data_IF_910149253766
#
_entry.id   IF_910149253766
#
_cell.length_a   1.000
_cell.length_b   1.000
_cell.length_c   1.000
_cell.angle_alpha   90.00
_cell.angle_beta   90.00
_cell.angle_gamma   90.00
#
_symmetry.space_group_name_H-M   'P 1'
#
loop_
_entity.id
_entity.type
_entity.pdbx_description
1 polymer ?
#
# COMPACT_ATOMS: atom_id res chain seq x y z
N UNK A 1 20.95 42.42 -26.01
CA UNK A 1 22.14 41.61 -25.31
C UNK A 1 21.72 41.70 -23.65
N UNK A 2 21.51 40.86 -22.80
CA UNK A 2 20.98 39.67 -22.66
C UNK A 2 19.97 39.19 -22.38
N UNK A 3 19.02 38.33 -22.76
CA UNK A 3 17.81 37.59 -22.55
C UNK A 3 18.45 36.50 -21.47
N UNK A 4 18.42 36.81 -20.06
CA UNK A 4 18.79 35.31 -18.92
C UNK A 4 17.56 34.55 -19.01
N UNK A 5 17.16 33.80 -19.89
CA UNK A 5 16.71 32.67 -19.29
C UNK A 5 16.93 31.45 -18.23
N UNK A 6 16.62 31.96 -16.89
CA UNK A 6 16.31 30.68 -15.79
C UNK A 6 15.63 29.61 -16.10
N UNK A 7 16.74 28.71 -15.95
CA UNK A 7 15.74 27.64 -17.08
C UNK A 7 15.01 26.53 -16.08
N UNK A 8 13.49 26.63 -16.64
CA UNK A 8 12.44 25.85 -16.21
C UNK A 8 12.37 24.69 -15.46
N UNK A 9 13.50 24.01 -15.20
CA UNK A 9 13.71 22.43 -14.67
C UNK A 9 13.84 22.13 -13.51
N UNK A 10 12.42 21.74 -12.88
CA UNK A 10 12.18 21.24 -11.61
C UNK A 10 11.88 21.44 -10.37
N UNK A 11 10.47 21.58 -10.53
CA UNK A 11 9.95 21.75 -9.13
C UNK A 11 8.91 21.04 -9.68
N UNK A 12 8.91 19.54 -9.51
CA UNK A 12 8.20 18.94 -8.90
C UNK A 12 7.90 18.41 -7.57
N UNK A 13 7.42 19.67 -7.04
CA UNK A 13 6.59 19.40 -6.13
C UNK A 13 6.38 17.70 -5.24
N UNK A 14 7.28 17.00 -4.89
CA UNK A 14 7.34 15.95 -4.02
C UNK A 14 6.14 15.72 -2.72
N UNK A 15 4.76 14.99 -3.71
CA UNK A 15 3.69 15.39 -2.31
C UNK A 15 3.85 14.74 -1.18
N UNK A 16 3.90 15.82 -0.10
CA UNK A 16 5.00 15.06 1.24
C UNK A 16 3.15 14.91 2.16
N UNK A 17 3.24 13.82 2.79
CA UNK A 17 1.74 13.47 3.75
C UNK A 17 1.96 14.70 4.87
N UNK A 18 1.16 14.94 5.38
CA UNK A 18 0.28 15.39 6.80
C UNK A 18 1.96 15.13 8.18
N UNK A 19 2.05 14.12 8.23
CA UNK A 19 3.67 13.80 8.27
C UNK A 19 4.97 13.71 7.64
N UNK A 20 5.25 14.91 6.72
CA UNK A 20 6.26 14.96 5.85
C UNK A 20 7.03 14.17 5.20
N UNK A 21 6.20 12.65 5.54
CA UNK A 21 6.40 11.85 4.41
C UNK A 21 6.52 11.80 3.25
N UNK A 22 7.15 11.40 2.07
CA UNK A 22 6.83 11.47 0.90
C UNK A 22 5.49 10.22 0.00
N UNK A 23 5.03 10.77 -0.27
CA UNK A 23 3.60 9.80 -0.72
C UNK A 23 4.61 9.09 -2.01
N UNK A 24 4.91 7.92 -1.56
CA UNK A 24 5.68 7.00 -2.54
C UNK A 24 4.48 6.39 -3.27
N UNK A 25 3.38 6.33 -2.44
CA UNK A 25 1.64 5.35 -3.18
C UNK A 25 0.61 6.36 -3.17
N UNK A 26 0.67 6.68 -4.95
CA UNK A 26 -0.87 7.05 -4.72
C UNK A 26 -2.00 6.06 -4.40
N UNK A 27 -2.78 6.93 -4.60
CA UNK A 27 -4.45 6.08 -4.58
C UNK A 27 -4.65 4.50 -5.91
N UNK A 28 -3.99 4.87 -7.21
CA UNK A 28 -4.18 4.12 -7.63
C UNK A 28 -2.88 3.22 -7.63
N UNK A 29 -1.70 3.64 -7.09
CA UNK A 29 -0.76 2.29 -6.79
C UNK A 29 -1.29 1.67 -5.73
N UNK A 30 -1.98 2.36 -4.63
CA UNK A 30 -2.43 1.21 -3.65
C UNK A 30 -3.46 0.89 -3.94
N UNK A 31 -4.23 0.80 -4.66
CA UNK A 31 -5.40 -0.23 -5.13
C UNK A 31 -4.58 -1.18 -5.78
N UNK A 32 -3.64 -0.65 -6.61
CA UNK A 32 -3.03 -1.83 -7.34
C UNK A 32 -2.58 -3.07 -6.56
N UNK A 33 -1.41 -2.24 -5.57
CA UNK A 33 -1.05 -3.18 -4.76
C UNK A 33 -2.02 -4.45 -4.03
N UNK A 34 -3.09 -3.78 -3.69
CA UNK A 34 -3.99 -4.55 -2.71
C UNK A 34 -4.42 -5.50 -3.41
N UNK A 35 -4.30 -5.45 -4.94
CA UNK A 35 -5.04 -6.67 -6.24
C UNK A 35 -4.15 -7.37 -6.04
N UNK A 36 -2.94 -6.92 -6.21
CA UNK A 36 -1.69 -7.98 -6.84
C UNK A 36 -1.46 -8.75 -5.40
N UNK A 37 -1.36 -8.87 -3.85
CA UNK A 37 -1.29 -9.34 -2.72
C UNK A 37 -2.77 -10.17 -2.85
N UNK A 38 -3.94 -9.57 -3.45
CA UNK A 38 -5.42 -10.29 -3.10
C UNK A 38 -4.90 -11.80 -3.78
N UNK A 39 -4.52 -11.89 -5.06
CA UNK A 39 -4.07 -12.56 -6.35
C UNK A 39 -3.23 -13.50 -6.09
N UNK A 40 -2.43 -13.55 -4.17
CA UNK A 40 -0.95 -14.16 -4.69
C UNK A 40 -1.41 -14.75 -2.54
N UNK A 41 -2.14 -15.86 -2.27
CA UNK A 41 -2.88 -16.11 -0.77
C UNK A 41 -1.53 -16.45 0.08
N UNK A 42 -0.25 -16.79 -0.68
CA UNK A 42 1.27 -16.89 0.07
C UNK A 42 1.27 -15.34 0.93
N UNK A 43 1.25 -14.35 0.52
CA UNK A 43 1.36 -12.88 0.97
C UNK A 43 -0.09 -12.48 2.56
N UNK A 44 -1.19 -13.23 2.20
CA UNK A 44 -2.16 -13.11 2.86
C UNK A 44 -2.21 -14.37 4.14
N UNK A 45 -2.67 -15.09 3.22
CA UNK A 45 -3.50 -15.73 4.29
C UNK A 45 -2.61 -17.13 5.26
N UNK A 46 -3.01 -16.85 6.01
CA UNK A 46 -3.16 -17.60 7.38
C UNK A 46 -2.09 -19.00 7.32
N UNK A 47 -2.71 -19.73 6.93
CA UNK A 47 -2.41 -21.22 6.20
C UNK A 47 -0.89 -20.94 5.83
N UNK A 48 -0.47 -19.95 4.78
CA UNK A 48 0.68 -20.16 3.98
C UNK A 48 2.12 -19.14 4.87
N UNK A 49 1.55 -18.24 5.74
CA UNK A 49 2.12 -17.66 6.61
C UNK A 49 3.10 -17.98 7.49
N UNK A 50 3.08 -19.34 7.92
CA UNK A 50 3.92 -19.85 8.75
C UNK A 50 5.38 -20.27 8.55
N UNK A 51 5.89 -19.81 7.78
CA UNK A 51 7.68 -19.42 7.42
C UNK A 51 7.54 -18.24 7.41
N UNK A 52 8.91 -17.61 7.27
CA UNK A 52 9.40 -15.86 7.44
C UNK A 52 9.31 -16.49 5.90
N UNK A 53 9.45 -17.41 4.93
CA UNK A 53 10.35 -17.18 3.51
C UNK A 53 9.33 -17.24 2.86
N UNK A 54 7.88 -17.70 3.27
CA UNK A 54 7.08 -17.44 2.23
C UNK A 54 6.21 -16.43 1.77
N UNK A 55 6.40 -16.41 0.78
CA UNK A 55 6.29 -15.67 0.01
C UNK A 55 6.86 -14.11 -0.56
N UNK A 56 8.42 -14.41 -0.57
CA UNK A 56 9.39 -13.78 -0.89
C UNK A 56 9.41 -13.68 -2.33
N UNK A 57 9.72 -14.97 -3.26
CA UNK A 57 9.17 -14.81 -4.33
C UNK A 57 8.31 -14.02 -4.78
N UNK A 58 6.93 -14.10 -4.67
CA UNK A 58 5.64 -13.38 -4.67
C UNK A 58 5.82 -11.81 -4.65
N UNK A 59 6.67 -11.17 -3.45
CA UNK A 59 7.45 -9.78 -3.14
C UNK A 59 8.32 -9.55 -4.37
N UNK A 60 8.82 -10.34 -4.71
CA UNK A 60 10.04 -9.62 -5.86
C UNK A 60 8.93 -9.85 -6.90
N UNK A 61 8.47 -11.01 -7.42
CA UNK A 61 7.59 -10.63 -8.86
C UNK A 61 6.46 -9.74 -8.78
N UNK A 62 5.53 -9.86 -7.79
CA UNK A 62 4.73 -7.91 -7.77
C UNK A 62 5.75 -6.49 -8.06
N UNK A 63 7.14 -6.26 -7.44
CA UNK A 63 8.02 -5.52 -7.72
C UNK A 63 8.37 -5.49 -9.10
N UNK A 64 9.21 -6.23 -9.55
CA UNK A 64 9.59 -6.33 -10.80
C UNK A 64 8.55 -5.74 -11.71
N UNK A 65 7.13 -6.23 -11.58
CA UNK A 65 6.20 -6.61 -12.79
C UNK A 65 5.02 -5.43 -12.61
N UNK A 66 4.80 -4.88 -11.42
CA UNK A 66 3.88 -3.64 -11.05
C UNK A 66 4.61 -2.07 -10.72
N UNK A 67 5.60 -2.50 -10.28
CA UNK A 67 6.37 -1.22 -9.19
C UNK A 67 7.77 -1.33 -9.31
N UNK A 68 8.11 -1.60 -10.58
CA UNK A 68 9.65 -1.30 -10.98
C UNK A 68 10.75 -0.27 -10.04
N UNK A 69 9.88 1.21 -10.31
CA UNK A 69 10.33 1.67 -9.71
C UNK A 69 10.97 2.26 -7.44
N UNK A 70 9.87 1.42 -7.10
CA UNK A 70 9.59 1.21 -5.62
C UNK A 70 10.41 -0.53 -5.13
N UNK A 71 11.44 -0.09 -4.17
CA UNK A 71 11.76 -2.07 -3.59
C UNK A 71 10.52 -2.50 -2.54
N UNK A 72 11.25 -3.47 -2.79
CA UNK A 72 10.44 -5.23 -2.46
C UNK A 72 10.49 -4.08 -0.91
N UNK A 73 10.93 -3.86 -0.11
CA UNK A 73 10.52 -3.21 1.75
C UNK A 73 9.68 -2.22 1.17
N UNK A 74 9.52 -1.66 0.53
CA UNK A 74 8.99 -0.22 0.52
C UNK A 74 7.68 -0.63 0.45
N UNK A 75 7.31 -1.85 -0.52
CA UNK A 75 5.47 -2.46 -0.90
C UNK A 75 5.69 -3.46 0.77
N UNK A 76 6.53 -3.90 1.25
CA UNK A 76 5.79 -4.68 2.18
C UNK A 76 5.46 -4.08 3.27
N UNK A 77 6.10 -2.70 4.11
CA UNK A 77 5.91 -2.01 4.65
C UNK A 77 4.89 -1.02 4.15
N UNK A 78 4.33 -0.55 2.89
CA UNK A 78 2.94 -0.47 2.58
C UNK A 78 1.81 -1.29 3.17
N UNK A 79 1.95 -2.33 2.51
CA UNK A 79 1.01 -3.50 2.78
C UNK A 79 0.81 -3.72 4.04
N UNK A 80 2.09 -3.60 5.31
CA UNK A 80 1.85 -3.53 6.59
C UNK A 80 1.07 -2.69 7.40
N UNK A 81 1.18 -1.27 6.86
CA UNK A 81 0.22 -0.05 7.25
C UNK A 81 -1.19 -0.24 6.51
N UNK A 82 -1.54 -0.80 5.45
CA UNK A 82 -2.85 -1.05 5.07
C UNK A 82 -3.50 -1.91 5.62
N UNK A 83 -2.87 -3.19 5.99
CA UNK A 83 -3.63 -4.34 7.04
C UNK A 83 -3.40 -3.64 8.17
N UNK A 84 -3.30 -2.82 8.92
CA UNK A 84 -2.95 -2.33 10.29
C UNK A 84 -3.74 -1.58 10.40
N UNK A 85 -4.75 -0.68 9.46
CA UNK A 85 -5.79 0.21 9.13
C UNK A 85 -6.76 -0.75 9.05
N UNK A 86 -6.94 -1.86 7.80
CA UNK A 86 -8.29 -2.36 7.89
C UNK A 86 -8.30 -3.41 9.34
N UNK A 87 -7.78 -3.87 9.93
CA UNK A 87 -8.05 -4.32 11.09
C UNK A 87 -8.80 -3.86 11.99
N UNK A 88 -7.96 -2.26 11.89
CA UNK A 88 -8.46 -1.20 13.48
C UNK A 88 -9.56 -0.70 12.61
N UNK A 89 -10.26 -0.27 11.39
CA UNK A 89 -11.20 -0.47 11.08
C UNK A 89 -12.47 -1.57 11.14
N UNK A 90 -12.00 -2.80 10.93
CA UNK A 90 -12.49 -3.79 11.03
C UNK A 90 -13.03 -4.06 12.13
N UNK A 91 -12.25 -4.19 13.68
CA UNK A 91 -12.69 -4.01 15.19
C UNK A 91 -13.65 -2.81 15.17
N UNK A 92 -13.27 -1.90 14.66
CA UNK A 92 -14.84 -0.61 15.13
C UNK A 92 -16.32 -0.64 14.41
N UNK A 93 -16.03 -1.66 13.48
CA UNK A 93 -17.70 -2.03 12.65
C UNK A 93 -17.77 -3.10 13.95
N UNK A 94 -17.09 -4.04 14.04
CA UNK A 94 -17.58 -5.41 14.95
C UNK A 94 -17.91 -4.72 16.55
N UNK A 95 -17.43 -3.93 17.11
CA UNK A 95 -17.74 -3.07 18.23
C UNK A 95 -19.03 -1.92 18.07
N UNK A 96 -19.43 -2.00 16.71
CA UNK A 96 -21.00 -1.27 16.43
C UNK A 96 -20.41 -0.01 16.52
N UNK A 97 -19.28 0.56 16.06
CA UNK A 97 -18.99 2.29 16.22
C UNK A 97 -18.26 2.31 14.79
N UNK A 98 -19.75 2.86 14.15
CA UNK A 98 -19.34 2.71 12.44
C UNK A 98 -19.23 4.32 12.62
N UNK A 99 -18.06 4.88 11.27
CA UNK A 99 -17.90 6.41 11.42
C UNK A 99 -18.46 6.66 10.44
N UNK A 100 -18.63 8.24 10.24
CA UNK A 100 -19.79 8.67 9.73
C UNK A 100 -19.21 8.83 8.07
N UNK A 101 -17.54 8.56 8.10
CA UNK A 101 -16.98 7.63 6.73
C UNK A 101 -16.23 6.91 6.76
N UNK A 102 -16.94 5.68 6.12
CA UNK A 102 -15.96 4.07 6.11
C UNK A 102 -14.41 4.54 5.37
N UNK A 103 -13.69 3.97 5.73
CA UNK A 103 -12.51 4.24 5.37
C UNK A 103 -12.55 3.63 3.47
N UNK A 104 -11.79 4.39 2.89
CA UNK A 104 -12.56 3.88 1.37
C UNK A 104 -11.82 2.68 0.42
N UNK A 105 -10.69 2.06 1.35
CA UNK A 105 -9.90 0.97 1.20
C UNK A 105 -10.67 -0.36 1.90
N UNK A 106 -11.34 -0.03 2.63
CA UNK A 106 -12.00 -1.27 3.53
C UNK A 106 -12.62 -2.35 2.53
N UNK A 107 -13.23 -2.15 1.46
CA UNK A 107 -13.88 -2.50 0.47
C UNK A 107 -13.35 -3.79 -0.29
N UNK A 108 -12.18 -3.18 -0.94
CA UNK A 108 -10.66 -3.60 -1.50
C UNK A 108 -9.95 -4.73 -0.68
N UNK A 109 -10.06 -4.71 0.72
CA UNK A 109 -9.02 -5.60 1.38
C UNK A 109 -10.12 -6.46 2.35
N UNK A 110 -11.59 -7.12 2.02
CA UNK A 110 -12.26 -7.61 3.09
C UNK A 110 -11.76 -9.20 2.54
N UNK A 111 -10.84 -9.28 1.44
CA UNK A 111 -10.35 -10.95 1.85
C UNK A 111 -9.54 -10.72 2.66
N UNK A 112 -9.17 -10.10 3.43
CA UNK A 112 -8.18 -10.73 5.07
C UNK A 112 -9.18 -10.75 5.80
N UNK A 113 -10.73 -10.83 5.86
CA UNK A 113 -11.38 -11.54 6.66
C UNK A 113 -11.46 -12.66 7.48
N UNK A 114 -10.86 -12.90 8.95
CA UNK A 114 -10.55 -14.16 8.94
C UNK A 114 -9.26 -14.78 9.00
N UNK A 115 -8.47 -14.15 8.83
CA UNK A 115 -7.01 -14.23 8.16
C UNK A 115 -6.08 -13.56 8.51
N UNK A 116 -5.94 -12.54 9.14
CA UNK A 116 -5.01 -11.67 10.35
C UNK A 116 -5.17 -11.84 11.37
#
# INVERSE_FOLDING_TARGET
>A
MEEESVPEQQLLAEVKDEFGRKRIFGQQGTLRLIECVRQRPKLWHRQYLRSRASGIEDWEEIQRTEFSTISVNQLRVRWKTLRDCFRREAKRIEDGTIPAIRWPLYDHMQFLHGHF
#
